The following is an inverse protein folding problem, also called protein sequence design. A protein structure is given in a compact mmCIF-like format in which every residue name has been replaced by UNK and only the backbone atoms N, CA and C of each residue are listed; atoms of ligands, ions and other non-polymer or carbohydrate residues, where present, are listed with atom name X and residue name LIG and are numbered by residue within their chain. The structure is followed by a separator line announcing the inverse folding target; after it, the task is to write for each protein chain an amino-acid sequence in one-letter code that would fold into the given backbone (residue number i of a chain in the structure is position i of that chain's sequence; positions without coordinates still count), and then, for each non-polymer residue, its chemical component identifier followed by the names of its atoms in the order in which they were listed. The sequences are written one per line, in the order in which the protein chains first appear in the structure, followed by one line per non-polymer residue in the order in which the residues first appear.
data_IF_557034437906
#
_entry.id   IF_557034437906
#
_cell.length_a   1.000
_cell.length_b   1.000
_cell.length_c   1.000
_cell.angle_alpha   90.00
_cell.angle_beta   90.00
_cell.angle_gamma   90.00
#
_symmetry.space_group_name_H-M   'P 1'
#
loop_
_entity.id
_entity.type
_entity.pdbx_description
1 polymer ?
#
# COMPACT_ATOMS: atom_id res chain seq x y z
N UNK A 1 -23.91 -19.23 4.67
CA UNK A 1 -24.12 -18.26 3.22
C UNK A 1 -23.36 -16.72 3.06
N UNK A 2 -23.99 -16.16 4.75
CA UNK A 2 -23.27 -14.76 4.46
C UNK A 2 -21.86 -15.06 4.72
N UNK A 3 -20.92 -16.12 4.76
CA UNK A 3 -19.80 -16.41 4.81
C UNK A 3 -19.02 -16.78 3.52
N UNK A 4 -19.84 -16.89 2.34
CA UNK A 4 -19.43 -17.10 0.91
C UNK A 4 -19.67 -16.05 0.54
N UNK A 5 -20.66 -14.95 0.95
CA UNK A 5 -20.60 -13.57 0.02
C UNK A 5 -19.48 -12.77 0.51
N UNK A 6 -18.95 -12.79 1.72
CA UNK A 6 -17.89 -12.20 2.21
C UNK A 6 -16.65 -12.77 1.56
N UNK A 7 -16.60 -14.16 1.47
CA UNK A 7 -15.32 -14.41 0.96
C UNK A 7 -14.82 -13.70 -0.43
N UNK A 8 -15.76 -13.93 -1.20
CA UNK A 8 -16.38 -13.36 -2.68
C UNK A 8 -15.53 -11.66 -2.70
N UNK A 9 -16.42 -11.23 -1.66
CA UNK A 9 -15.89 -9.75 -1.97
C UNK A 9 -14.40 -9.50 -1.22
N UNK A 10 -13.88 -10.39 -0.46
CA UNK A 10 -12.85 -10.04 -0.22
C UNK A 10 -11.60 -11.25 -1.20
N UNK A 11 -12.08 -11.62 -2.02
CA UNK A 11 -11.68 -12.07 -3.26
C UNK A 11 -11.16 -11.15 -4.01
N UNK A 12 -12.13 -10.57 -4.52
CA UNK A 12 -12.70 -10.07 -5.26
C UNK A 12 -11.76 -8.30 -5.34
N UNK A 13 -11.55 -8.04 -3.90
CA UNK A 13 -10.82 -6.63 -3.64
C UNK A 13 -9.52 -7.46 -3.55
N UNK A 14 -8.85 -8.52 -3.20
CA UNK A 14 -7.77 -8.86 -3.46
C UNK A 14 -7.18 -8.53 -4.73
N UNK A 15 -8.06 -9.33 -5.56
CA UNK A 15 -7.83 -9.56 -7.06
C UNK A 15 -7.30 -8.20 -7.71
N UNK A 16 -8.56 -7.24 -7.46
CA UNK A 16 -8.19 -5.60 -7.80
C UNK A 16 -6.55 -5.28 -7.22
N UNK A 17 -6.25 -5.28 -6.10
CA UNK A 17 -5.06 -5.06 -5.70
C UNK A 17 -3.63 -5.82 -6.00
N UNK A 18 -3.94 -7.10 -6.61
CA UNK A 18 -3.11 -7.73 -7.24
C UNK A 18 -2.68 -7.44 -8.70
N UNK A 19 -3.36 -6.48 -9.21
CA UNK A 19 -3.20 -6.09 -10.44
C UNK A 19 -3.50 -4.75 -10.15
N UNK A 20 -3.35 -3.86 -9.56
CA UNK A 20 -2.56 -2.23 -9.71
C UNK A 20 -1.70 -2.18 -9.48
N UNK A 21 -1.00 -1.19 -9.86
CA UNK A 21 0.31 -0.64 -9.56
C UNK A 21 -0.04 1.12 -8.92
N UNK A 22 -1.37 1.44 -8.46
CA UNK A 22 -2.03 2.83 -8.34
C UNK A 22 -1.57 2.94 -6.56
N UNK A 23 -1.62 1.66 -5.72
CA UNK A 23 -1.56 1.74 -4.39
C UNK A 23 -2.86 2.98 -3.87
N UNK A 24 -3.93 2.19 -4.49
CA UNK A 24 -5.20 2.82 -4.06
C UNK A 24 -5.72 3.14 -2.41
N UNK A 25 -6.61 4.03 -2.49
CA UNK A 25 -7.15 4.07 -1.59
C UNK A 25 -8.68 3.20 -0.98
N UNK A 26 -9.34 3.16 -0.19
CA UNK A 26 -10.41 2.61 0.32
C UNK A 26 -11.37 2.68 -0.95
N UNK A 27 -11.41 4.35 -0.62
CA UNK A 27 -12.43 4.79 -1.99
C UNK A 27 -12.08 4.13 -3.39
N UNK A 28 -10.91 4.59 -3.39
CA UNK A 28 -10.76 3.95 -5.48
C UNK A 28 -11.24 2.31 -5.51
N UNK A 29 -10.75 1.26 -4.05
CA UNK A 29 -11.38 0.82 -4.31
C UNK A 29 -12.45 -0.42 -4.52
N UNK A 30 -13.32 0.92 -4.14
CA UNK A 30 -14.79 0.56 -3.61
C UNK A 30 -15.29 0.94 -5.10
N UNK A 31 -15.09 1.82 -5.46
CA UNK A 31 -14.91 2.44 -6.78
C UNK A 31 -15.00 1.27 -8.34
N UNK A 32 -13.87 0.38 -7.85
CA UNK A 32 -13.89 -0.89 -8.68
C UNK A 32 -14.34 -2.18 -8.51
N UNK A 33 -14.60 -2.61 -7.18
CA UNK A 33 -15.39 -3.20 -6.78
C UNK A 33 -17.04 -3.32 -6.80
N UNK A 34 -17.21 -2.55 -6.61
CA UNK A 34 -18.88 -2.26 -6.89
C UNK A 34 -19.31 -2.42 -8.17
N UNK A 35 -18.54 -1.93 -9.29
CA UNK A 35 -18.86 -3.09 -10.85
C UNK A 35 -19.10 -4.30 -10.45
N UNK A 36 -18.51 -5.09 -10.33
CA UNK A 36 -18.89 -6.77 -10.05
C UNK A 36 -19.75 -6.71 -8.90
N UNK A 37 -20.02 -6.21 -7.58
CA UNK A 37 -20.50 -6.66 -6.21
C UNK A 37 -21.07 -4.91 -6.06
N UNK A 38 -22.74 -4.72 -6.56
CA UNK A 38 -23.01 -3.26 -6.42
C UNK A 38 -23.84 -3.05 -5.20
N UNK A 39 -23.96 -4.32 -4.36
CA UNK A 39 -24.61 -4.06 -3.20
C UNK A 39 -23.35 -3.78 -1.89
N UNK A 40 -22.75 -3.93 -2.33
CA UNK A 40 -20.82 -3.98 -1.40
C UNK A 40 -20.90 -2.21 -0.90
N UNK A 41 -20.64 -1.76 0.56
CA UNK A 41 -20.86 -0.79 1.09
C UNK A 41 -19.30 -0.46 1.15
N UNK A 42 -18.93 0.93 1.59
CA UNK A 42 -17.79 1.21 1.45
C UNK A 42 -16.52 0.64 2.63
N UNK A 43 -17.81 0.81 4.23
CA UNK A 43 -17.18 0.66 5.35
C UNK A 43 -16.98 -1.36 5.29
N UNK A 44 -17.47 -2.39 4.12
CA UNK A 44 -17.03 -3.78 4.05
C UNK A 44 -16.11 -3.72 3.57
N UNK A 45 -15.54 -2.81 2.46
CA UNK A 45 -14.38 -2.73 2.10
C UNK A 45 -13.28 -2.13 2.34
N UNK A 46 -13.43 -1.33 3.29
CA UNK A 46 -12.68 -0.80 4.44
C UNK A 46 -11.93 -2.35 5.34
N UNK A 47 -13.36 -2.59 5.98
CA UNK A 47 -12.96 -3.97 6.76
C UNK A 47 -12.19 -5.17 6.04
N UNK A 48 -12.31 -5.49 4.75
CA UNK A 48 -11.82 -6.04 4.10
C UNK A 48 -10.18 -5.46 4.00
N UNK A 49 -10.06 -4.52 3.40
CA UNK A 49 -9.12 -4.10 3.20
C UNK A 49 -7.58 -3.80 4.61
N UNK A 50 -8.31 -3.87 5.59
CA UNK A 50 -7.68 -3.97 6.65
C UNK A 50 -7.50 -5.87 7.46
N UNK A 51 -8.43 -6.53 7.19
CA UNK A 51 -8.45 -7.64 7.44
C UNK A 51 -7.30 -8.22 6.30
N UNK A 52 -7.10 -7.97 5.04
CA UNK A 52 -5.83 -8.67 4.11
C UNK A 52 -4.70 -8.22 4.80
N UNK A 53 -4.70 -6.63 5.23
CA UNK A 53 -3.35 -6.23 5.86
C UNK A 53 -3.24 -6.72 7.32
N UNK A 54 -4.02 -7.07 7.84
CA UNK A 54 -3.75 -8.07 9.41
C UNK A 54 -2.99 -9.66 8.80
N UNK A 55 -3.99 -10.04 8.24
CA UNK A 55 -3.46 -10.87 7.65
C UNK A 55 -2.01 -11.53 6.85
N UNK A 56 -1.46 -10.64 6.42
CA UNK A 56 0.53 -10.25 5.79
C UNK A 56 -0.41 -10.66 4.34
N UNK A 57 -1.77 -10.42 3.61
CA UNK A 57 -2.24 -10.56 2.25
C UNK A 57 -1.90 -9.46 1.62
N UNK A 58 -1.58 -7.92 2.08
CA UNK A 58 -1.87 -6.69 1.46
C UNK A 58 -0.90 -5.95 2.45
N UNK A 59 -0.18 -4.88 1.84
CA UNK A 59 0.64 -3.95 3.20
C UNK A 59 -0.44 -2.65 3.13
N UNK A 60 -0.93 -1.95 4.03
CA UNK A 60 -1.26 -0.82 4.39
C UNK A 60 -0.32 0.22 4.93
N UNK A 61 -0.30 1.56 3.89
CA UNK A 61 0.37 2.54 3.45
C UNK A 61 -0.12 3.81 4.48
N UNK A 62 0.34 4.57 5.36
CA UNK A 62 0.04 5.84 5.54
C UNK A 62 0.17 6.96 5.29
N UNK A 63 -0.64 7.70 4.62
CA UNK A 63 0.36 8.76 3.54
C UNK A 63 0.14 10.04 4.85
N UNK A 64 1.04 11.04 4.59
CA UNK A 64 0.81 12.42 5.52
C UNK A 64 -0.15 12.92 5.74
N UNK A 65 -1.23 12.97 4.66
CA UNK A 65 -2.57 13.87 4.55
C UNK A 65 -3.61 12.60 5.63
N UNK A 66 -3.07 11.62 5.91
CA UNK A 66 -4.17 10.80 7.20
C UNK A 66 -4.39 10.00 6.44
N UNK A 67 -4.71 9.55 4.73
CA UNK A 67 -5.56 8.81 4.10
C UNK A 67 -4.54 7.69 4.27
N UNK A 68 -5.11 6.41 4.06
CA UNK A 68 -4.47 5.06 4.38
C UNK A 68 -4.34 4.77 2.70
N UNK A 69 -3.49 3.80 2.12
CA UNK A 69 -3.40 3.29 1.14
C UNK A 69 -3.09 1.76 1.03
N UNK A 70 -3.07 1.15 -0.08
CA UNK A 70 -2.74 -0.88 0.11
C UNK A 70 -2.51 -0.79 -1.23
N UNK A 71 -1.39 -1.94 -0.77
CA UNK A 71 -0.34 -2.80 -1.78
C UNK A 71 -0.82 -4.12 -1.98
N UNK A 72 -0.87 -4.81 -2.93
CA UNK A 72 -0.97 -6.27 -2.72
C UNK A 72 0.31 -7.06 -2.65
N UNK A 73 1.81 -6.19 -3.57
CA UNK A 73 2.55 -6.43 -3.41
C UNK A 73 3.50 -6.88 -1.58
N UNK A 74 3.19 -8.13 -1.44
CA UNK A 74 3.60 -7.94 0.25
C UNK A 74 5.04 -8.58 0.00
N UNK A 75 5.83 -8.91 -1.07
CA UNK A 75 7.36 -9.08 -1.33
C UNK A 75 8.15 -7.79 -0.90
N UNK A 76 9.40 -7.80 0.05
CA UNK A 76 10.14 -6.95 0.96
C UNK A 76 10.16 -5.98 -0.20
N UNK A 77 9.76 -4.59 0.38
CA UNK A 77 9.91 -3.22 -1.17
C UNK A 77 9.97 -2.49 -0.16
N UNK A 78 10.19 -0.95 -0.97
CA UNK A 78 9.99 0.19 -0.13
C UNK A 78 9.12 0.77 -0.69
N UNK A 79 8.60 2.30 -0.38
CA UNK A 79 7.32 2.81 -0.66
C UNK A 79 8.09 4.80 -1.02
N UNK A 80 8.28 5.04 -2.27
CA UNK A 80 8.25 6.68 -1.53
C UNK A 80 6.85 7.24 -1.76
N UNK A 81 6.36 8.64 -1.02
CA UNK A 81 5.34 9.01 -0.86
C UNK A 81 5.74 10.84 -1.50
N UNK A 82 5.07 11.10 -2.70
CA UNK A 82 5.58 12.35 -2.97
C UNK A 82 4.49 13.29 -2.28
N UNK A 83 5.04 14.42 -1.85
CA UNK A 83 4.72 14.56 -0.87
C UNK A 83 3.89 16.22 -1.37
N UNK A 84 4.29 16.34 -2.75
CA UNK A 84 3.30 17.66 -3.50
C UNK A 84 1.89 16.96 -4.13
N UNK A 85 2.11 15.82 -4.45
CA UNK A 85 0.78 15.38 -4.86
C UNK A 85 0.08 14.10 -3.97
N UNK A 86 0.73 13.33 -3.19
CA UNK A 86 0.05 12.50 -1.99
C UNK A 86 0.14 11.23 -2.93
N UNK A 87 1.01 10.90 -4.00
CA UNK A 87 0.68 9.41 -4.42
C UNK A 87 2.40 8.90 -4.14
N UNK A 88 1.49 7.38 -3.69
CA UNK A 88 2.71 6.37 -3.78
C UNK A 88 3.08 5.67 -4.92
N UNK A 89 4.62 5.33 -4.57
CA UNK A 89 5.37 4.46 -5.41
C UNK A 89 6.52 3.56 -4.82
N UNK A 90 6.43 2.36 -5.45
CA UNK A 90 6.70 1.48 -5.11
C UNK A 90 8.79 1.63 -5.36
N UNK A 91 9.61 1.52 -4.58
CA UNK A 91 10.44 2.01 -4.63
C UNK A 91 11.05 0.20 -4.55
N UNK A 92 12.01 -0.07 -5.34
CA UNK A 92 12.75 -1.16 -5.90
C UNK A 92 14.01 -1.41 -5.30
N UNK A 93 14.40 -2.08 -3.98
CA UNK A 93 15.61 -2.14 -3.51
C UNK A 93 16.32 -3.26 -3.31
N UNK A 94 17.18 -3.74 -3.58
CA UNK A 94 17.58 -5.31 -3.53
C UNK A 94 17.35 -5.83 -2.23
N UNK A 95 16.20 -6.95 -1.99
CA UNK A 95 16.24 -7.47 -0.82
C UNK A 95 17.53 -7.71 0.26
N UNK A 96 19.06 -8.14 -0.73
CA UNK A 96 20.16 -8.15 0.20
C UNK A 96 20.12 -7.23 0.97
N UNK A 97 20.21 -5.73 0.70
CA UNK A 97 20.30 -4.46 1.01
C UNK A 97 18.83 -4.52 2.30
N UNK A 98 17.72 -4.91 2.00
CA UNK A 98 16.72 -4.68 3.10
C UNK A 98 16.98 -5.81 4.21
N UNK A 99 17.95 -6.68 3.91
CA UNK A 99 17.67 -7.86 4.83
C UNK A 99 19.06 -7.79 5.68
N UNK A 100 20.06 -6.53 5.29
CA UNK A 100 21.56 -5.77 5.71
C UNK A 100 20.86 -5.31 7.00
N UNK A 101 19.89 -4.56 6.76
CA UNK A 101 18.93 -3.46 7.44
C UNK A 101 18.92 -3.97 8.47
N UNK A 102 17.92 -5.14 8.57
CA UNK A 102 17.77 -5.78 9.53
C UNK A 102 18.47 -6.44 10.48
N UNK A 103 19.79 -7.12 9.88
CA UNK A 103 21.27 -7.37 10.53
C UNK A 103 21.56 -6.39 11.45
N UNK A 104 21.87 -5.18 10.80
CA UNK A 104 22.55 -4.28 11.41
C UNK A 104 21.53 -3.54 12.74
N UNK A 105 20.11 -3.38 12.71
CA UNK A 105 18.96 -3.60 13.56
C UNK A 105 19.73 -4.28 14.97
N UNK A 106 19.47 -5.64 14.62
CA UNK A 106 19.45 -6.79 15.48
C UNK A 106 21.02 -6.24 16.13
N UNK A 107 21.84 -6.01 15.35
CA UNK A 107 22.95 -5.71 16.52
C UNK A 107 22.94 -4.35 17.85
N UNK A 108 21.86 -3.96 17.56
CA UNK A 108 21.71 -2.83 18.81
C UNK A 108 20.25 -3.24 19.42
N UNK A 109 19.96 -4.05 19.60
CA UNK A 109 18.75 -4.51 20.19
C UNK A 109 18.80 -5.92 20.76
N UNK A 110 18.49 -5.70 21.97
CA UNK A 110 18.63 -7.02 22.80
C UNK A 110 17.51 -8.68 22.25
N UNK A 111 17.54 -8.59 21.01
CA UNK A 111 16.34 -9.38 20.53
C UNK A 111 16.19 -10.15 19.58
N UNK A 112 15.42 -9.88 19.22
CA UNK A 112 15.30 -10.28 17.51
C UNK A 112 14.72 -9.27 16.45
N UNK A 113 14.98 -9.13 15.37
CA UNK A 113 14.24 -8.66 14.27
C UNK A 113 14.31 -9.19 13.02
N UNK A 114 13.08 -9.28 13.04
CA UNK A 114 12.20 -10.01 12.27
C UNK A 114 12.07 -9.28 10.80
N UNK A 115 11.88 -8.27 10.64
CA UNK A 115 11.14 -7.27 9.25
C UNK A 115 11.38 -6.06 10.10
N UNK A 116 11.04 -4.89 8.77
CA UNK A 116 11.11 -3.34 9.00
C UNK A 116 10.28 -2.96 7.91
N UNK A 117 10.00 -1.53 7.87
CA UNK A 117 9.10 -0.53 6.89
C UNK A 117 9.99 0.51 6.96
N UNK A 118 9.79 0.59 6.26
CA UNK A 118 10.40 2.18 5.48
C UNK A 118 9.30 2.92 4.43
N UNK A 119 9.31 4.06 4.74
CA UNK A 119 8.57 5.07 4.07
C UNK A 119 9.10 6.38 3.40
N UNK A 120 9.98 6.27 2.41
CA UNK A 120 10.65 7.75 1.61
C UNK A 120 9.60 8.50 1.29
N UNK A 121 10.13 10.28 1.52
CA UNK A 121 9.18 11.40 1.49
C UNK A 121 10.58 11.78 0.29
N UNK A 122 9.48 12.05 -0.67
CA UNK A 122 10.32 13.28 -1.93
C UNK A 122 9.21 13.82 -2.54
N UNK A 123 9.55 13.64 -3.96
CA UNK A 123 8.62 14.87 -5.10
C UNK A 123 8.91 13.91 -6.16
N UNK A 124 8.02 13.43 -6.68
CA UNK A 124 8.22 12.50 -7.91
C UNK A 124 7.91 13.58 -8.98
N UNK A 125 8.69 12.62 -10.30
CA UNK A 125 8.75 13.87 -11.82
C UNK A 125 8.11 14.41 -11.77
N UNK A 126 6.78 13.79 -11.82
CA UNK A 126 5.40 14.84 -12.69
C UNK A 126 5.35 16.14 -11.56
N UNK A 127 5.68 16.09 -10.44
CA UNK A 127 5.84 17.40 -9.58
C UNK A 127 6.73 18.03 -9.70
N UNK A 128 8.20 17.39 -9.94
CA UNK A 128 9.13 18.08 -10.56
C UNK A 128 8.66 18.90 -11.91
N UNK A 129 8.20 17.90 -12.87
CA UNK A 129 8.51 18.87 -14.15
C UNK A 129 7.15 19.97 -14.05
N UNK A 130 6.53 19.86 -13.56
CA UNK A 130 5.44 20.69 -13.07
C UNK A 130 5.29 21.55 -12.23
N UNK A 131 6.68 21.99 -11.52
CA UNK A 131 7.47 22.69 -10.49
C UNK A 131 8.67 23.68 -11.95
N UNK A 132 9.11 22.91 -12.72
CA UNK A 132 10.22 23.46 -13.61
C UNK A 132 8.98 24.05 -14.21
N UNK A 133 8.51 24.04 -14.97
CA UNK A 133 7.31 24.51 -16.00
C UNK A 133 6.37 25.89 -15.81
N UNK A 134 6.10 25.84 -14.25
CA UNK A 134 5.49 26.61 -13.44
C UNK A 134 6.90 28.15 -13.46
N UNK A 135 7.90 27.93 -13.50
CA UNK A 135 8.97 28.79 -13.14
C UNK A 135 9.08 29.44 -13.98
N UNK A 136 8.93 29.27 -15.74
CA UNK A 136 9.33 29.36 -16.94
C UNK A 136 8.25 30.54 -17.98
#
# INVERSE_FOLDING_TARGET
MATLKYSRQRASIKEYLDHTTEHPTADTVYLHVREESPRISLGTVYRNLNLLADMGEAIKITTPDGGDRFDGNTRPHYHVVCTCCNRVFDLHIDEAHINTMNKLAEEHFDGTIDSHATLFYGTCQDCITQKTSRKS
#
